data_IF_422863243704
#
_entry.id   IF_422863243704
#
_cell.length_a   1.000
_cell.length_b   1.000
_cell.length_c   1.000
_cell.angle_alpha   90.00
_cell.angle_beta   90.00
_cell.angle_gamma   90.00
#
_symmetry.space_group_name_H-M   'P 1'
#
loop_
_entity.id
_entity.type
_entity.pdbx_description
1 polymer ?
#
# COMPACT_ATOMS: atom_id res chain seq x y z
N UNK A 1 -72.85 -29.79 39.40
CA UNK A 1 -72.76 -29.12 38.25
C UNK A 1 -71.38 -28.83 38.03
N UNK A 2 -70.77 -29.19 37.24
CA UNK A 2 -69.44 -29.01 36.92
C UNK A 2 -69.25 -27.87 36.45
N UNK A 3 -68.39 -26.63 36.18
CA UNK A 3 -68.05 -25.47 35.99
C UNK A 3 -67.45 -25.84 34.87
N UNK A 4 -67.86 -25.31 33.47
CA UNK A 4 -67.26 -25.47 32.26
C UNK A 4 -65.81 -24.59 32.24
N UNK A 5 -64.70 -25.07 31.36
CA UNK A 5 -63.42 -24.55 31.00
C UNK A 5 -63.20 -23.77 30.35
N UNK A 6 -64.09 -22.76 30.34
CA UNK A 6 -64.07 -20.86 29.74
C UNK A 6 -63.71 -20.16 30.69
N UNK A 7 -63.57 -20.32 32.53
CA UNK A 7 -63.42 -19.48 33.35
C UNK A 7 -61.78 -19.43 33.95
N UNK A 8 -61.00 -20.43 33.20
CA UNK A 8 -59.56 -20.36 33.40
C UNK A 8 -58.60 -20.86 32.44
N UNK A 9 -58.88 -19.52 31.50
CA UNK A 9 -57.11 -18.91 31.21
C UNK A 9 -57.37 -17.63 30.72
N UNK A 10 -57.45 -16.53 31.16
CA UNK A 10 -56.75 -15.44 31.16
C UNK A 10 -55.71 -15.06 32.11
N UNK A 11 -54.51 -15.66 31.95
CA UNK A 11 -52.66 -15.32 32.67
C UNK A 11 -52.28 -15.04 30.57
N UNK A 12 -52.01 -13.75 30.91
CA UNK A 12 -50.81 -12.52 30.29
C UNK A 12 -50.12 -12.84 28.78
N UNK A 13 -51.28 -12.23 28.08
CA UNK A 13 -50.46 -11.94 26.38
C UNK A 13 -49.64 -10.10 26.80
N UNK A 14 -48.31 -9.96 27.68
CA UNK A 14 -47.70 -8.74 27.84
C UNK A 14 -47.14 -8.21 26.47
N UNK A 15 -48.63 -7.61 25.91
CA UNK A 15 -48.34 -7.07 24.54
C UNK A 15 -47.28 -6.05 24.91
N UNK A 16 -46.09 -5.67 23.77
CA UNK A 16 -44.74 -4.68 24.43
C UNK A 16 -45.34 -3.59 23.90
N UNK A 17 -45.91 -2.63 24.88
CA UNK A 17 -45.95 -0.95 24.57
C UNK A 17 -44.74 -0.34 23.61
N UNK A 18 -45.50 0.11 22.80
CA UNK A 18 -45.33 0.70 21.91
C UNK A 18 -44.45 2.63 22.33
N UNK A 19 -43.34 2.47 22.83
CA UNK A 19 -42.82 3.57 23.81
C UNK A 19 -41.55 3.72 23.04
N UNK A 20 -40.83 4.92 22.64
CA UNK A 20 -39.78 5.34 22.05
C UNK A 20 -39.84 6.58 21.66
N UNK A 21 -38.44 6.87 21.35
CA UNK A 21 -38.23 7.96 20.89
C UNK A 21 -38.28 7.50 18.70
N UNK A 22 -38.64 8.69 18.38
CA UNK A 22 -38.94 8.24 16.35
C UNK A 22 -37.49 8.53 16.32
N UNK A 23 -36.69 7.52 15.54
CA UNK A 23 -35.47 7.94 14.91
C UNK A 23 -35.45 8.07 13.57
N UNK A 24 -36.99 7.84 12.86
CA UNK A 24 -36.69 7.67 10.70
C UNK A 24 -36.58 9.15 10.59
N UNK A 25 -36.13 9.17 9.66
CA UNK A 25 -36.06 10.43 8.90
C UNK A 25 -37.12 11.37 8.44
N UNK A 26 -37.92 10.54 8.20
CA UNK A 26 -39.22 10.84 7.93
C UNK A 26 -40.44 11.54 9.11
N UNK A 27 -39.95 11.06 10.30
CA UNK A 27 -40.63 10.99 11.30
C UNK A 27 -42.18 10.54 11.32
N UNK A 28 -42.49 9.44 10.58
CA UNK A 28 -43.27 8.63 10.80
C UNK A 28 -43.40 7.43 11.60
N UNK A 29 -42.87 7.40 12.75
CA UNK A 29 -43.06 6.59 13.34
C UNK A 29 -42.72 5.01 13.13
N UNK A 30 -41.82 4.90 11.85
CA UNK A 30 -41.56 3.57 11.33
C UNK A 30 -40.40 2.93 12.59
N UNK A 31 -39.62 3.58 13.03
CA UNK A 31 -38.57 2.98 13.83
C UNK A 31 -38.45 3.86 15.22
N UNK A 32 -39.12 3.38 16.09
CA UNK A 32 -38.91 3.32 17.74
C UNK A 32 -37.88 2.92 18.30
N UNK A 33 -37.11 3.57 19.23
CA UNK A 33 -35.58 3.60 19.93
C UNK A 33 -35.94 3.78 21.01
N UNK A 34 -35.89 2.79 21.98
CA UNK A 34 -36.04 2.68 23.34
C UNK A 34 -34.67 2.61 24.14
N UNK A 35 -33.59 3.19 24.18
CA UNK A 35 -32.64 2.95 25.46
C UNK A 35 -32.44 2.46 27.02
N UNK A 36 -32.32 0.98 26.79
CA UNK A 36 -32.37 0.29 28.08
C UNK A 36 -31.52 0.70 29.03
N UNK A 37 -30.18 0.63 28.44
CA UNK A 37 -28.74 0.85 28.79
C UNK A 37 -27.96 1.40 28.03
N UNK A 38 -27.48 2.93 28.76
CA UNK A 38 -26.72 4.31 28.03
C UNK A 38 -24.99 3.31 27.56
N UNK A 39 -24.50 3.81 26.45
CA UNK A 39 -23.45 3.50 25.98
C UNK A 39 -22.16 4.23 26.42
N UNK A 40 -20.94 4.14 26.21
CA UNK A 40 -20.24 5.14 26.61
C UNK A 40 -19.83 5.71 25.54
N UNK A 41 -18.74 6.95 25.46
CA UNK A 41 -18.04 7.99 24.16
C UNK A 41 -18.99 8.71 23.59
N UNK A 42 -18.33 9.51 22.50
CA UNK A 42 -18.90 10.57 21.68
C UNK A 42 -19.11 10.12 20.04
N UNK A 43 -18.81 8.82 19.78
CA UNK A 43 -18.69 8.56 18.53
C UNK A 43 -19.75 7.60 17.89
N UNK A 44 -20.64 7.77 17.26
CA UNK A 44 -21.28 6.73 16.52
C UNK A 44 -21.23 6.22 15.20
N UNK A 45 -21.44 5.18 14.86
CA UNK A 45 -21.56 4.15 13.92
C UNK A 45 -22.26 5.02 12.68
N UNK A 46 -20.93 4.94 11.24
CA UNK A 46 -21.13 5.71 10.13
C UNK A 46 -21.78 4.64 8.97
N UNK A 47 -22.10 5.02 7.77
CA UNK A 47 -21.94 4.42 6.78
C UNK A 47 -20.90 3.76 6.44
N UNK A 48 -20.78 2.30 6.14
CA UNK A 48 -19.97 1.42 5.88
C UNK A 48 -19.21 0.94 7.18
N UNK A 49 -19.12 1.22 8.46
CA UNK A 49 -18.83 0.67 9.16
C UNK A 49 -18.92 -0.55 9.72
N UNK A 50 -18.17 -1.67 10.31
CA UNK A 50 -18.52 -2.94 10.38
C UNK A 50 -18.52 -2.85 11.84
N UNK A 51 -20.28 -2.92 12.08
CA UNK A 51 -20.12 -3.15 13.27
C UNK A 51 -20.67 -4.35 13.99
N UNK A 52 -20.61 -4.34 15.42
CA UNK A 52 -20.67 -5.95 15.93
C UNK A 52 -21.89 -5.89 17.00
N UNK A 53 -22.74 -6.90 16.95
CA UNK A 53 -23.95 -7.05 17.81
C UNK A 53 -24.15 -8.10 18.23
N UNK A 54 -24.72 -7.76 19.50
CA UNK A 54 -25.76 -9.06 19.60
C UNK A 54 -27.34 -8.46 19.70
N UNK A 55 -28.37 -9.56 19.50
CA UNK A 55 -29.42 -9.15 19.14
C UNK A 55 -30.55 -10.11 19.69
N UNK A 56 -31.53 -9.96 20.55
CA UNK A 56 -32.85 -10.53 20.20
C UNK A 56 -34.36 -9.97 19.64
N UNK A 57 -34.40 -11.08 18.61
CA UNK A 57 -35.75 -10.59 17.67
C UNK A 57 -37.07 -11.17 18.11
N UNK A 58 -38.33 -10.61 17.84
CA UNK A 58 -39.32 -10.86 19.00
C UNK A 58 -40.65 -10.36 18.35
N UNK A 59 -41.44 -11.07 17.68
CA UNK A 59 -43.13 -10.32 17.08
C UNK A 59 -43.32 -10.11 18.67
N UNK A 60 -44.49 -8.86 18.25
CA UNK A 60 -44.98 -7.75 19.26
C UNK A 60 -45.82 -8.80 20.34
N UNK A 61 -46.11 -10.20 20.19
CA UNK A 61 -46.95 -11.07 21.21
C UNK A 61 -46.08 -11.19 22.01
N UNK A 62 -44.64 -11.03 21.93
CA UNK A 62 -43.18 -11.83 22.32
C UNK A 62 -43.11 -13.20 22.51
N UNK A 63 -43.56 -13.96 21.12
CA UNK A 63 -42.92 -14.48 20.52
C UNK A 63 -41.58 -14.68 19.72
N UNK A 64 -40.19 -15.17 20.30
CA UNK A 64 -39.32 -15.16 19.99
C UNK A 64 -38.87 -16.16 18.19
N UNK A 65 -38.46 -15.16 17.47
CA UNK A 65 -38.27 -15.91 15.71
C UNK A 65 -36.49 -15.67 15.99
N UNK A 66 -35.47 -15.15 16.68
CA UNK A 66 -34.18 -15.45 16.37
C UNK A 66 -33.31 -14.87 16.87
N UNK A 67 -32.37 -14.59 17.68
CA UNK A 67 -31.30 -14.22 18.47
C UNK A 67 -30.13 -15.24 18.24
N UNK A 68 -29.07 -13.78 18.37
CA UNK A 68 -27.61 -14.05 18.10
C UNK A 68 -26.47 -14.97 19.65
N UNK A 69 -27.31 -14.42 20.74
CA UNK A 69 -27.13 -14.75 22.01
C UNK A 69 -27.31 -16.22 22.15
N UNK A 70 -28.28 -17.13 21.44
CA UNK A 70 -28.35 -18.23 21.81
C UNK A 70 -27.69 -18.91 20.22
N UNK A 71 -26.41 -18.58 20.00
CA UNK A 71 -25.87 -18.81 18.69
C UNK A 71 -24.48 -18.71 19.47
N UNK A 72 -24.33 -18.41 20.55
CA UNK A 72 -23.45 -17.47 21.45
C UNK A 72 -22.11 -16.75 20.75
N UNK A 73 -22.45 -16.07 19.61
CA UNK A 73 -21.35 -15.41 18.71
C UNK A 73 -22.05 -13.81 18.22
N UNK A 74 -21.31 -12.95 18.07
CA UNK A 74 -21.87 -12.13 17.81
C UNK A 74 -21.80 -11.54 16.35
N UNK A 75 -22.78 -11.36 15.80
CA UNK A 75 -23.18 -10.65 14.63
C UNK A 75 -22.95 -9.51 14.45
N UNK A 76 -22.10 -9.78 12.90
CA UNK A 76 -21.37 -8.50 12.35
C UNK A 76 -22.09 -8.07 11.20
N UNK A 77 -22.06 -7.06 10.96
CA UNK A 77 -22.31 -6.25 9.22
C UNK A 77 -21.74 -4.92 9.04
N UNK A 78 -22.14 -4.46 7.90
CA UNK A 78 -21.71 -3.35 7.19
C UNK A 78 -23.00 -2.69 7.68
N UNK A 79 -22.82 -1.49 7.77
CA UNK A 79 -23.74 -0.41 8.48
C UNK A 79 -24.19 0.38 7.26
N UNK A 80 -25.65 0.90 6.91
CA UNK A 80 -25.77 1.05 5.66
C UNK A 80 -25.89 0.86 4.64
N UNK A 81 -25.38 -0.36 4.04
CA UNK A 81 -25.06 -1.45 3.03
C UNK A 81 -26.13 -2.00 2.45
N UNK A 82 -27.21 -2.52 3.33
CA UNK A 82 -28.45 -3.09 3.33
C UNK A 82 -28.29 -4.61 3.53
N UNK A 83 -27.50 -4.59 4.17
CA UNK A 83 -27.37 -6.03 4.69
C UNK A 83 -28.31 -6.24 5.45
N UNK A 84 -28.85 -5.75 6.16
CA UNK A 84 -30.05 -5.86 7.08
C UNK A 84 -31.47 -4.93 7.16
N UNK A 85 -32.37 -5.23 7.78
CA UNK A 85 -33.22 -4.86 7.49
C UNK A 85 -33.04 -2.24 7.32
N UNK A 86 -34.11 -2.25 6.96
CA UNK A 86 -33.91 -0.78 7.09
C UNK A 86 -33.76 0.00 8.60
N UNK A 87 -35.03 -0.87 9.41
CA UNK A 87 -34.75 -0.24 10.72
C UNK A 87 -33.75 -0.29 11.18
N UNK A 88 -33.16 -1.83 11.31
CA UNK A 88 -31.55 -1.92 11.70
C UNK A 88 -30.01 -0.60 11.30
N UNK A 89 -30.35 -0.36 9.92
CA UNK A 89 -29.66 0.83 9.43
C UNK A 89 -29.88 2.22 10.12
N UNK A 90 -31.25 2.33 10.36
CA UNK A 90 -31.19 3.61 11.06
C UNK A 90 -31.23 3.07 12.83
N UNK A 91 -31.28 2.57 13.52
CA UNK A 91 -31.54 2.17 14.76
C UNK A 91 -30.11 2.19 15.44
N UNK A 92 -29.08 0.93 14.32
CA UNK A 92 -27.79 0.92 14.96
C UNK A 92 -27.10 2.19 15.11
N UNK A 93 -27.09 3.23 13.65
CA UNK A 93 -26.53 4.64 13.32
C UNK A 93 -26.74 5.23 14.45
N UNK A 94 -27.46 5.53 15.75
CA UNK A 94 -27.91 5.92 16.84
C UNK A 94 -26.99 5.39 17.29
N UNK A 95 -26.45 4.45 17.99
CA UNK A 95 -26.35 4.36 19.05
C UNK A 95 -24.85 3.92 19.47
N UNK A 96 -24.22 4.43 20.87
CA UNK A 96 -22.84 3.98 21.27
C UNK A 96 -22.43 2.82 21.70
N UNK A 97 -21.13 2.29 21.61
CA UNK A 97 -20.36 1.57 22.19
C UNK A 97 -21.02 0.66 23.94
N UNK A 98 -21.49 -0.02 23.62
CA UNK A 98 -22.15 -0.85 24.70
C UNK A 98 -23.19 -0.55 25.26
N UNK A 99 -24.05 0.44 24.38
CA UNK A 99 -25.27 0.33 24.67
C UNK A 99 -26.43 -0.63 24.22
N UNK A 100 -27.28 -0.66 25.06
CA UNK A 100 -28.27 -2.00 24.85
C UNK A 100 -29.88 -0.75 24.38
N UNK A 101 -30.28 -1.00 23.68
CA UNK A 101 -31.44 -0.64 23.18
C UNK A 101 -32.54 -1.31 22.48
N UNK A 102 -34.10 -1.26 22.74
CA UNK A 102 -35.31 -1.83 22.30
C UNK A 102 -35.53 -0.99 20.55
N UNK A 103 -35.77 -2.00 19.91
CA UNK A 103 -36.45 -0.90 18.81
C UNK A 103 -37.53 -1.59 17.69
N UNK A 104 -38.54 -0.59 18.05
CA UNK A 104 -39.68 -1.40 17.34
C UNK A 104 -39.79 -1.12 15.72
N UNK A 105 -40.27 -2.05 15.17
CA UNK A 105 -39.56 -1.53 14.00
C UNK A 105 -41.30 -2.24 12.87
N UNK A 106 -41.71 -1.40 12.37
CA UNK A 106 -43.05 -1.39 11.65
C UNK A 106 -42.31 -2.34 10.22
N UNK A 107 -43.55 -2.66 9.67
CA UNK A 107 -43.23 -3.68 8.36
C UNK A 107 -42.43 -2.98 7.12
N UNK A 108 -42.84 -1.69 7.25
CA UNK A 108 -42.42 -0.74 5.62
C UNK A 108 -40.60 -0.71 6.19
N UNK A 109 -39.93 -0.81 7.39
CA UNK A 109 -38.93 -0.91 7.82
C UNK A 109 -38.05 -2.02 7.96
N UNK A 110 -39.25 -3.02 7.90
CA UNK A 110 -38.60 -4.78 8.27
C UNK A 110 -38.87 -5.46 6.52
N UNK A 111 -39.82 -6.51 6.83
CA UNK A 111 -40.02 -7.35 5.64
C UNK A 111 -41.11 -6.97 5.10
N UNK A 112 -41.76 -6.30 5.45
CA UNK A 112 -42.96 -5.75 4.79
C UNK A 112 -44.34 -6.86 4.74
N UNK A 113 -45.20 -6.45 3.26
CA UNK A 113 -46.08 -7.25 3.39
C UNK A 113 -46.05 -8.61 2.64
N UNK A 114 -44.70 -8.96 2.51
CA UNK A 114 -44.04 -10.66 2.39
C UNK A 114 -44.11 -11.34 3.33
N UNK A 115 -43.45 -10.67 4.59
CA UNK A 115 -42.80 -11.16 5.38
C UNK A 115 -41.26 -11.95 4.88
N UNK A 116 -41.42 -12.83 6.30
CA UNK A 116 -39.56 -13.52 5.62
C UNK A 116 -40.67 -15.26 6.50
N UNK A 117 -41.23 -16.20 5.84
CA UNK A 117 -41.98 -17.39 6.25
C UNK A 117 -41.27 -18.41 6.63
N UNK A 118 -40.95 -19.06 7.07
CA UNK A 118 -42.01 -18.99 8.36
C UNK A 118 -42.25 -18.47 9.56
N UNK A 119 -41.09 -18.03 10.19
CA UNK A 119 -40.71 -17.25 11.01
C UNK A 119 -40.95 -16.24 11.09
N UNK A 120 -41.46 -14.84 10.03
CA UNK A 120 -41.82 -13.83 10.03
C UNK A 120 -43.13 -13.44 9.20
N UNK A 121 -44.72 -13.23 9.65
CA UNK A 121 -45.51 -13.51 9.08
C UNK A 121 -45.61 -12.14 8.07
N UNK A 122 -46.62 -11.69 6.99
CA UNK A 122 -46.58 -10.90 6.17
C UNK A 122 -47.10 -9.76 7.24
N UNK A 123 -46.59 -8.27 6.94
CA UNK A 123 -46.81 -7.24 7.68
C UNK A 123 -46.66 -6.94 9.19
N UNK A 124 -46.21 -8.04 9.80
CA UNK A 124 -45.29 -7.89 10.83
C UNK A 124 -44.33 -6.52 11.53
N UNK A 125 -45.14 -6.32 12.39
CA UNK A 125 -44.13 -5.38 13.73
C UNK A 125 -43.15 -5.78 14.30
N UNK A 126 -41.98 -5.90 14.20
CA UNK A 126 -40.91 -6.45 15.26
C UNK A 126 -40.20 -6.03 16.15
N UNK A 127 -39.71 -6.40 17.15
CA UNK A 127 -39.00 -6.31 18.30
C UNK A 127 -37.81 -6.57 18.31
N UNK A 128 -37.01 -5.83 18.42
CA UNK A 128 -35.48 -6.41 18.56
C UNK A 128 -34.66 -5.59 19.86
N UNK A 129 -34.16 -6.26 20.54
CA UNK A 129 -33.35 -5.58 21.57
C UNK A 129 -32.07 -5.82 21.25
N UNK A 130 -30.93 -5.33 20.97
CA UNK A 130 -29.74 -4.64 19.99
C UNK A 130 -28.86 -4.13 21.34
N UNK A 131 -27.54 -4.66 21.12
CA UNK A 131 -26.84 -4.35 21.83
C UNK A 131 -25.42 -4.73 21.01
N UNK A 132 -24.78 -3.08 21.27
CA UNK A 132 -23.50 -2.85 20.25
C UNK A 132 -22.36 -2.86 20.94
N UNK A 133 -21.58 -3.66 20.72
CA UNK A 133 -19.95 -3.98 21.52
C UNK A 133 -18.67 -3.09 20.51
N UNK A 134 -18.98 -2.96 19.26
CA UNK A 134 -17.83 -2.56 18.76
C UNK A 134 -18.51 -2.05 17.41
N UNK A 135 -17.69 -1.31 16.75
CA UNK A 135 -17.59 -0.59 15.44
C UNK A 135 -16.09 -0.19 15.16
N UNK A 136 -16.17 -0.40 13.65
CA UNK A 136 -15.07 -0.03 12.65
C UNK A 136 -14.97 0.64 11.74
N UNK A 137 -14.28 1.46 11.17
CA UNK A 137 -14.21 1.84 9.28
C UNK A 137 -13.80 1.00 9.13
N UNK A 138 -14.18 1.44 7.51
CA UNK A 138 -13.38 0.37 6.57
C UNK A 138 -12.03 0.32 6.68
N UNK A 139 -11.12 -0.52 6.13
CA UNK A 139 -9.81 -0.61 6.06
C UNK A 139 -9.38 -0.64 4.72
N UNK A 140 -9.13 0.41 3.94
CA UNK A 140 -9.00 0.61 2.34
C UNK A 140 -7.82 0.21 2.47
N UNK A 141 -6.76 -0.47 2.92
CA UNK A 141 -5.09 -0.96 2.59
C UNK A 141 -5.12 -2.19 2.32
N UNK A 142 -4.68 -2.35 0.99
CA UNK A 142 -4.62 -3.85 0.43
C UNK A 142 -4.22 -5.06 1.20
N UNK A 143 -3.38 -5.11 1.90
CA UNK A 143 -2.79 -5.88 3.26
C UNK A 143 -3.90 -5.99 4.70
N UNK A 144 -4.99 -5.36 4.72
CA UNK A 144 -5.45 -4.94 5.83
C UNK A 144 -5.01 -4.91 6.85
N UNK A 145 -3.88 -4.16 7.08
CA UNK A 145 -3.02 -3.94 7.99
C UNK A 145 -3.61 -2.76 9.02
N UNK A 146 -4.85 -2.00 9.08
CA UNK A 146 -5.48 -1.51 9.63
C UNK A 146 -4.61 0.25 9.47
N UNK A 147 -3.68 0.27 8.16
CA UNK A 147 -2.74 1.42 8.22
C UNK A 147 -3.75 2.67 7.79
N UNK A 148 -4.82 2.98 7.26
CA UNK A 148 -5.82 3.89 6.36
C UNK A 148 -7.54 3.35 6.49
N UNK A 149 -7.77 3.77 7.92
CA UNK A 149 -8.93 3.01 7.61
C UNK A 149 -10.08 4.25 7.24
N UNK A 150 -10.97 4.32 6.91
CA UNK A 150 -12.33 5.08 6.23
C UNK A 150 -13.33 5.18 7.22
N UNK A 151 -14.41 6.14 7.57
CA UNK A 151 -15.34 6.79 7.80
C UNK A 151 -16.16 7.24 7.04
N UNK A 152 -17.32 6.68 6.81
CA UNK A 152 -17.91 7.68 5.41
C UNK A 152 -19.25 8.52 5.91
N UNK A 153 -18.54 10.15 5.90
CA UNK A 153 -19.26 10.95 6.11
C UNK A 153 -21.04 11.18 5.41
N UNK A 154 -20.47 11.32 3.79
CA UNK A 154 -21.73 11.41 2.56
C UNK A 154 -21.39 10.24 1.63
N UNK A 155 -22.10 9.89 1.44
CA UNK A 155 -21.74 8.52 1.16
C UNK A 155 -21.93 9.44 -0.80
N UNK A 156 -21.22 8.87 -1.63
CA UNK A 156 -21.18 9.32 -2.97
C UNK A 156 -22.03 8.64 -3.67
N UNK A 157 -21.67 8.99 -5.22
CA UNK A 157 -22.26 8.71 -6.05
C UNK A 157 -21.73 7.62 -7.10
N UNK A 158 -22.10 6.95 -7.91
CA UNK A 158 -21.99 6.13 -8.77
C UNK A 158 -20.92 5.05 -8.21
N UNK A 159 -20.36 4.10 -8.92
CA UNK A 159 -19.15 2.96 -8.33
C UNK A 159 -17.99 3.37 -9.04
N UNK A 160 -17.68 3.98 -9.77
CA UNK A 160 -16.43 4.23 -10.54
C UNK A 160 -15.37 5.35 -8.86
N UNK A 161 -13.94 5.29 -9.52
CA UNK A 161 -13.03 5.63 -8.82
C UNK A 161 -11.71 6.32 -9.13
N UNK A 162 -11.25 6.81 -8.56
CA UNK A 162 -10.03 7.43 -9.25
C UNK A 162 -9.38 6.34 -9.55
N UNK A 163 -8.37 6.26 -10.40
CA UNK A 163 -6.91 5.34 -10.69
C UNK A 163 -6.06 6.45 -10.10
N UNK A 164 -4.36 5.93 -10.55
CA UNK A 164 -2.98 6.15 -10.58
C UNK A 164 -3.13 7.15 -11.77
N UNK A 165 -2.93 8.52 -11.50
CA UNK A 165 -2.84 9.55 -12.66
C UNK A 165 -4.41 9.92 -13.05
N UNK A 166 -5.43 9.69 -12.66
CA UNK A 166 -6.45 10.75 -12.45
C UNK A 166 -6.43 12.20 -11.99
N UNK A 167 -7.11 12.87 -12.43
CA UNK A 167 -7.27 14.63 -12.59
C UNK A 167 -8.74 14.53 -11.44
N UNK A 168 -8.29 14.66 -9.59
CA UNK A 168 -9.20 14.92 -8.79
C UNK A 168 -9.70 16.21 -8.57
N UNK A 169 -10.61 16.49 -8.08
CA UNK A 169 -11.27 18.05 -7.37
C UNK A 169 -11.58 17.66 -6.04
N UNK A 170 -10.64 18.44 -5.04
CA UNK A 170 -11.09 18.11 -3.84
C UNK A 170 -10.44 18.61 -2.68
N UNK A 171 -11.35 18.58 -1.62
CA UNK A 171 -11.07 19.57 -0.24
C UNK A 171 -10.97 18.96 0.80
N UNK A 172 -9.79 18.54 1.35
CA UNK A 172 -8.63 18.16 1.91
C UNK A 172 -8.72 18.84 3.20
N UNK A 173 -8.63 18.30 4.44
CA UNK A 173 -8.57 19.10 5.95
C UNK A 173 -7.71 18.37 6.54
N UNK A 174 -6.66 18.11 6.89
CA UNK A 174 -5.44 17.95 7.28
C UNK A 174 -5.50 17.96 9.28
N UNK A 175 -5.61 17.10 9.69
CA UNK A 175 -5.43 17.36 11.22
C UNK A 175 -4.50 16.16 11.86
N UNK A 176 -3.62 16.84 13.57
CA UNK A 176 -3.05 15.99 14.15
C UNK A 176 -3.24 16.06 15.11
N UNK A 177 -3.92 14.90 16.46
CA UNK A 177 -4.13 15.57 17.47
C UNK A 177 -5.00 16.80 17.88
N UNK A 178 -6.48 16.42 16.70
CA UNK A 178 -7.35 17.96 17.12
C UNK A 178 -7.00 19.26 16.13
N UNK A 179 -5.30 19.45 15.98
CA UNK A 179 -5.33 20.71 15.37
C UNK A 179 -5.19 20.29 14.14
N UNK A 180 -6.29 21.08 13.42
CA UNK A 180 -5.80 21.50 12.02
C UNK A 180 -4.32 22.21 11.13
N UNK A 181 -3.84 21.43 10.31
CA UNK A 181 -2.55 21.79 9.97
C UNK A 181 -2.83 22.00 8.11
N UNK A 182 -3.69 21.47 7.40
CA UNK A 182 -4.00 21.96 6.60
C UNK A 182 -5.23 21.68 5.73
N UNK A 183 -5.84 22.66 5.52
CA UNK A 183 -7.17 22.98 4.91
C UNK A 183 -6.78 23.62 3.57
N UNK A 184 -7.24 23.12 2.29
CA UNK A 184 -7.15 23.26 0.97
C UNK A 184 -8.32 22.72 0.15
N UNK A 185 -8.39 23.58 -1.15
CA UNK A 185 -9.40 22.94 -2.02
C UNK A 185 -8.38 22.76 -3.51
N UNK A 186 -8.12 22.04 -3.64
CA UNK A 186 -7.16 21.77 -4.86
C UNK A 186 -7.64 20.90 -6.06
N UNK A 187 -7.28 21.18 -7.36
CA UNK A 187 -7.11 19.81 -8.30
C UNK A 187 -5.78 19.54 -8.73
N UNK A 188 -5.30 18.19 -8.73
CA UNK A 188 -4.35 17.72 -9.09
C UNK A 188 -4.75 16.31 -9.97
N UNK A 189 -3.71 15.55 -9.85
CA UNK A 189 -3.10 13.88 -10.71
C UNK A 189 -2.79 13.60 -9.85
N UNK A 190 -3.64 11.91 -9.22
CA UNK A 190 -3.08 11.34 -8.28
C UNK A 190 -1.83 10.70 -8.81
N UNK A 191 -1.04 10.34 -8.04
CA UNK A 191 0.23 10.20 -8.20
C UNK A 191 1.87 11.39 -7.98
N UNK A 192 0.68 12.59 -7.56
CA UNK A 192 1.34 14.19 -7.28
C UNK A 192 1.25 14.29 -5.77
N UNK A 193 0.30 13.89 -4.68
CA UNK A 193 0.23 13.98 -3.50
C UNK A 193 1.92 14.49 -2.91
N UNK A 194 2.67 13.51 -2.79
CA UNK A 194 4.35 13.99 -2.66
C UNK A 194 4.51 15.48 -3.07
N UNK A 195 4.99 15.55 -4.07
CA UNK A 195 4.64 17.08 -4.00
C UNK A 195 3.91 18.55 -4.04
N UNK A 196 2.39 17.92 -3.60
CA UNK A 196 1.56 19.02 -2.62
C UNK A 196 1.52 18.87 -1.24
N UNK A 197 2.97 18.23 -0.71
CA UNK A 197 3.05 17.83 0.77
C UNK A 197 2.39 16.72 1.45
N UNK A 198 1.64 15.48 0.60
CA UNK A 198 0.47 15.10 1.11
C UNK A 198 1.40 13.77 1.29
N UNK A 199 0.94 13.26 2.55
CA UNK A 199 1.51 11.70 2.87
C UNK A 199 0.85 10.68 1.91
N UNK A 200 1.07 9.43 1.65
CA UNK A 200 0.86 8.35 0.58
C UNK A 200 -0.19 7.52 1.04
N UNK A 201 -0.75 7.95 2.24
CA UNK A 201 -2.12 7.26 2.63
C UNK A 201 -3.35 8.65 2.67
N UNK A 202 -3.51 9.66 2.03
CA UNK A 202 -4.14 10.84 0.97
C UNK A 202 -4.42 10.53 -0.32
N UNK A 203 -3.41 9.92 -1.08
CA UNK A 203 -4.05 9.59 -2.44
C UNK A 203 -4.42 8.10 -2.20
N UNK A 204 -4.38 7.06 -1.88
CA UNK A 204 -4.46 5.88 -1.35
C UNK A 204 -6.76 6.17 -0.78
N UNK A 205 -6.32 7.05 -0.16
CA UNK A 205 -8.15 7.45 0.71
C UNK A 205 -8.96 7.87 -0.92
N UNK A 206 -7.96 8.97 -1.69
CA UNK A 206 -8.74 9.53 -2.50
C UNK A 206 -9.61 8.63 -3.38
N UNK A 207 -8.30 7.38 -3.89
CA UNK A 207 -8.70 6.46 -4.92
C UNK A 207 -9.56 5.50 -4.64
N UNK A 208 -10.24 5.66 -3.51
CA UNK A 208 -10.93 4.63 -2.68
C UNK A 208 -12.18 5.22 -2.66
N UNK A 209 -12.34 6.32 -2.92
CA UNK A 209 -13.61 7.39 -2.89
C UNK A 209 -14.70 7.39 -3.85
N UNK A 210 -15.65 7.55 -4.05
CA UNK A 210 -16.55 7.58 -5.03
C UNK A 210 -16.65 8.93 -5.59
N UNK A 211 -17.50 9.81 -6.39
CA UNK A 211 -17.93 10.84 -6.97
C UNK A 211 -18.52 11.48 -5.82
N UNK A 212 -18.30 12.80 -4.93
CA UNK A 212 -19.36 13.55 -4.00
C UNK A 212 -19.20 12.34 -2.62
N UNK A 213 -18.20 11.93 -2.71
CA UNK A 213 -18.17 11.28 -1.31
C UNK A 213 -17.50 12.63 -0.52
N UNK A 214 -17.67 12.64 1.06
CA UNK A 214 -16.93 13.19 1.97
C UNK A 214 -16.64 12.02 3.06
N UNK A 215 -15.41 11.66 3.58
CA UNK A 215 -14.96 10.80 4.21
C UNK A 215 -13.82 10.98 5.27
N UNK A 216 -13.97 10.66 6.09
CA UNK A 216 -12.64 10.86 7.37
C UNK A 216 -11.87 9.46 7.16
N UNK A 217 -10.26 10.01 7.13
CA UNK A 217 -9.44 8.87 7.07
C UNK A 217 -8.65 8.86 8.15
N UNK A 218 -8.46 7.84 9.23
CA UNK A 218 -7.11 7.93 10.06
C UNK A 218 -6.32 7.20 9.59
N UNK A 219 -5.04 7.54 9.00
CA UNK A 219 -3.96 7.19 8.69
C UNK A 219 -2.60 7.19 9.63
N UNK A 220 -2.55 5.61 9.50
CA UNK A 220 -1.18 5.53 10.65
C UNK A 220 0.20 5.68 10.10
N UNK A 221 1.22 6.07 10.89
CA UNK A 221 2.51 6.11 10.43
C UNK A 221 3.31 6.03 8.78
N UNK A 222 2.84 4.51 8.90
CA UNK A 222 3.60 3.65 7.42
C UNK A 222 2.46 4.91 6.85
N UNK A 223 1.82 5.06 6.61
CA UNK A 223 1.39 6.05 5.31
C UNK A 223 1.25 7.12 5.57
N UNK A 224 1.27 8.04 6.73
CA UNK A 224 1.37 9.17 7.12
C UNK A 224 2.72 9.60 6.36
N UNK A 225 3.43 10.80 7.72
CA UNK A 225 4.72 11.35 7.87
C UNK A 225 5.68 10.27 8.15
N UNK A 226 5.45 8.92 8.61
CA UNK A 226 6.27 7.86 9.30
C UNK A 226 7.09 8.66 10.46
N UNK A 227 8.14 7.92 10.67
CA UNK A 227 8.76 7.89 11.88
C UNK A 227 9.97 9.46 11.72
N UNK A 228 9.52 9.87 10.40
CA UNK A 228 10.20 11.78 10.67
C UNK A 228 9.57 12.51 10.92
N UNK A 229 8.28 12.66 10.87
CA UNK A 229 7.06 13.60 10.72
C UNK A 229 7.25 14.28 10.02
N UNK A 230 6.50 15.46 9.93
CA UNK A 230 6.65 16.99 9.35
C UNK A 230 6.95 17.92 9.99
N UNK A 231 8.37 18.98 9.85
CA UNK A 231 8.86 19.81 10.54
C UNK A 231 7.62 20.90 10.07
N UNK A 232 7.60 21.25 8.64
CA UNK A 232 6.63 22.39 8.08
C UNK A 232 5.43 22.25 8.75
N UNK A 233 4.82 21.30 9.19
CA UNK A 233 3.53 21.20 9.83
C UNK A 233 3.32 21.17 11.43
N UNK A 234 4.92 20.85 12.14
CA UNK A 234 5.36 20.80 13.22
C UNK A 234 4.28 19.22 13.51
N UNK A 235 4.54 18.04 12.84
CA UNK A 235 3.90 16.94 13.65
C UNK A 235 5.09 15.69 13.83
N UNK A 236 4.99 15.23 14.75
CA UNK A 236 5.79 14.76 15.51
C UNK A 236 5.85 13.30 14.57
N UNK A 237 7.68 12.76 14.75
CA UNK A 237 7.68 11.57 13.87
C UNK A 237 6.70 10.35 14.88
N UNK A 238 6.07 9.32 13.82
CA UNK A 238 5.27 8.00 14.83
C UNK A 238 3.83 8.87 14.73
N UNK A 239 3.65 10.01 14.62
CA UNK A 239 2.14 10.57 14.63
C UNK A 239 0.88 9.63 13.84
N UNK A 240 -0.28 9.56 14.31
CA UNK A 240 -1.32 9.31 13.20
C UNK A 240 -2.19 10.50 12.96
N UNK A 241 -2.33 10.43 11.46
CA UNK A 241 -3.19 11.63 10.99
C UNK A 241 -4.60 11.78 10.53
N UNK A 242 -5.46 12.54 11.01
CA UNK A 242 -6.75 12.69 10.56
C UNK A 242 -6.65 13.78 9.44
N UNK A 243 -7.55 12.81 8.30
CA UNK A 243 -7.62 13.83 6.89
C UNK A 243 -9.21 13.41 6.69
N UNK A 244 -10.08 14.66 6.68
CA UNK A 244 -11.48 14.70 6.21
C UNK A 244 -10.95 15.19 4.71
N UNK A 245 -11.46 14.65 3.80
CA UNK A 245 -11.86 13.96 2.13
C UNK A 245 -13.05 14.72 2.13
N UNK A 246 -13.20 15.56 0.91
CA UNK A 246 -14.16 15.66 -0.25
C UNK A 246 -14.14 15.68 -1.71
N UNK A 247 -14.18 14.29 -2.42
CA UNK A 247 -14.09 14.21 -3.59
C UNK A 247 -15.34 14.53 -4.42
N UNK A 248 -14.86 15.88 -5.00
CA UNK A 248 -15.74 16.66 -5.62
C UNK A 248 -16.50 16.34 -7.29
N UNK A 249 -14.99 16.02 -7.74
CA UNK A 249 -15.18 15.32 -8.90
C UNK A 249 -14.08 14.78 -9.47
N UNK A 250 -13.74 13.78 -10.20
CA UNK A 250 -12.64 13.71 -11.16
C UNK A 250 -12.59 12.85 -12.23
N UNK A 251 -11.67 12.86 -13.21
CA UNK A 251 -11.56 12.32 -14.45
C UNK A 251 -10.78 10.79 -13.94
N UNK A 252 -10.89 9.94 -14.69
CA UNK A 252 -10.04 8.69 -14.92
C UNK A 252 -9.10 8.86 -15.68
N UNK A 253 -7.87 8.47 -15.57
CA UNK A 253 -6.57 7.88 -16.30
C UNK A 253 -7.30 6.84 -17.48
N UNK A 254 -6.99 7.33 -18.61
CA UNK A 254 -7.23 6.12 -19.49
C UNK A 254 -5.96 5.04 -19.38
N UNK A 255 -6.42 3.89 -19.14
CA UNK A 255 -5.57 2.66 -19.37
C UNK A 255 -5.04 2.02 -20.40
N UNK A 256 -3.90 1.52 -21.13
CA UNK A 256 -3.46 1.36 -22.12
C UNK A 256 -4.52 0.89 -22.57
N UNK A 257 -5.24 -0.07 -22.64
CA UNK A 257 -6.18 -0.94 -23.20
C UNK A 257 -7.34 0.08 -23.79
N UNK A 258 -7.72 0.83 -23.05
CA UNK A 258 -8.85 1.55 -23.48
C UNK A 258 -8.41 2.69 -25.09
N UNK A 259 -7.24 2.94 -24.87
CA UNK A 259 -6.95 4.29 -26.19
C UNK A 259 -6.31 2.66 -27.29
N UNK A 260 -7.01 3.52 -28.17
CA UNK A 260 -6.57 2.89 -29.24
C UNK A 260 -5.03 3.47 -30.21
N UNK A 261 -4.24 3.36 -30.97
CA UNK A 261 -2.95 3.54 -31.44
C UNK A 261 -2.65 4.81 -31.14
N UNK A 262 -3.64 5.67 -31.68
CA UNK A 262 -3.78 6.93 -32.33
C UNK A 262 -4.11 7.91 -31.32
N UNK A 263 -4.71 7.34 -30.53
CA UNK A 263 -4.81 7.78 -29.07
C UNK A 263 -3.64 7.59 -28.27
N UNK A 264 -2.97 6.69 -27.92
CA UNK A 264 -1.79 6.25 -27.38
C UNK A 264 -0.64 7.68 -28.13
N UNK A 265 -0.58 7.48 -29.21
CA UNK A 265 0.12 8.15 -29.70
C UNK A 265 0.45 9.53 -29.34
N UNK A 266 -0.80 10.28 -29.33
CA UNK A 266 -1.01 11.76 -29.44
C UNK A 266 -0.90 11.86 -27.71
N UNK A 267 -1.51 10.98 -27.31
CA UNK A 267 -1.57 11.24 -25.39
C UNK A 267 0.07 11.22 -25.06
N UNK A 268 0.67 10.27 -25.53
CA UNK A 268 1.98 10.12 -25.74
C UNK A 268 2.95 11.94 -25.37
N UNK A 269 2.58 12.17 -26.63
CA UNK A 269 3.29 13.46 -26.48
C UNK A 269 2.61 14.39 -25.99
N UNK A 270 1.82 14.35 -25.57
CA UNK A 270 1.35 15.52 -24.59
C UNK A 270 1.82 15.08 -23.35
N UNK A 271 2.09 14.07 -22.33
CA UNK A 271 2.43 13.67 -21.38
C UNK A 271 4.22 13.55 -21.34
N UNK A 272 4.64 13.10 -22.20
CA UNK A 272 6.02 13.95 -22.81
C UNK A 272 6.67 15.52 -22.50
N UNK A 273 5.37 16.47 -22.94
CA UNK A 273 5.86 17.68 -22.88
C UNK A 273 5.48 18.35 -21.49
N UNK A 274 4.27 17.71 -20.62
CA UNK A 274 3.71 17.95 -19.31
C UNK A 274 4.96 17.27 -18.40
N UNK A 275 5.76 15.61 -18.74
CA UNK A 275 6.98 15.49 -18.04
C UNK A 275 7.86 16.72 -17.91
N UNK A 276 8.51 16.88 -19.29
CA UNK A 276 9.59 18.06 -19.57
C UNK A 276 9.22 19.44 -18.80
N UNK A 277 7.99 19.81 -18.75
CA UNK A 277 7.62 21.09 -17.93
C UNK A 277 7.75 20.55 -16.21
N UNK A 278 7.40 19.36 -15.87
CA UNK A 278 8.03 18.83 -14.38
C UNK A 278 9.48 19.01 -14.53
N UNK A 279 10.13 18.37 -15.28
CA UNK A 279 11.49 18.28 -15.37
C UNK A 279 12.31 19.44 -15.06
N UNK A 280 11.66 20.87 -15.85
CA UNK A 280 12.23 22.31 -15.97
C UNK A 280 11.98 22.75 -14.23
N UNK A 281 11.06 22.48 -13.90
CA UNK A 281 10.39 23.02 -12.61
C UNK A 281 11.41 21.89 -11.50
N UNK A 282 12.09 21.69 -11.90
CA UNK A 282 12.69 20.54 -10.57
C UNK A 282 12.39 19.78 -9.90
N UNK A 283 10.79 19.20 -10.66
CA UNK A 283 9.55 18.42 -10.49
C UNK A 283 10.14 16.47 -10.62
N UNK A 284 11.52 16.14 -10.61
CA UNK A 284 11.96 14.90 -10.87
C UNK A 284 11.04 13.66 -10.70
N UNK A 285 10.65 13.18 -10.16
CA UNK A 285 9.44 12.36 -9.31
C UNK A 285 8.56 12.69 -10.64
N UNK A 286 7.77 13.30 -10.50
CA UNK A 286 6.75 13.84 -11.12
C UNK A 286 6.91 13.71 -12.47
N UNK A 287 7.90 14.33 -13.16
CA UNK A 287 8.36 13.79 -15.03
C UNK A 287 8.83 12.33 -14.92
N UNK A 288 9.44 11.85 -14.03
CA UNK A 288 9.66 10.29 -14.29
C UNK A 288 7.94 10.03 -14.61
N UNK A 289 7.15 9.93 -13.87
CA UNK A 289 5.95 9.03 -13.73
C UNK A 289 5.01 9.75 -14.87
N UNK A 290 5.02 11.05 -15.87
CA UNK A 290 4.54 11.01 -16.98
C UNK A 290 5.41 10.48 -18.55
N UNK A 291 6.88 10.31 -17.88
CA UNK A 291 7.76 9.64 -18.73
C UNK A 291 6.90 7.81 -18.85
N UNK A 292 7.49 7.40 -17.67
CA UNK A 292 6.60 6.02 -17.58
C UNK A 292 5.33 5.43 -17.85
N UNK A 293 4.31 6.31 -18.05
CA UNK A 293 3.23 6.35 -19.23
C UNK A 293 3.17 5.97 -20.60
N UNK A 294 4.11 6.61 -21.34
CA UNK A 294 4.73 6.76 -22.67
C UNK A 294 5.10 5.21 -22.86
N UNK A 295 5.92 4.94 -21.76
CA UNK A 295 6.43 3.61 -21.80
C UNK A 295 5.07 2.53 -21.98
N UNK A 296 4.77 2.02 -20.58
CA UNK A 296 3.54 1.46 -20.46
C UNK A 296 2.87 1.64 -21.26
N UNK A 297 1.99 2.42 -22.47
CA UNK A 297 1.63 2.71 -23.50
C UNK A 297 1.45 1.96 -24.75
N UNK A 298 3.15 2.02 -25.05
CA UNK A 298 4.11 1.95 -26.39
C UNK A 298 4.98 0.53 -25.91
N UNK A 299 4.87 0.25 -25.11
CA UNK A 299 5.97 -0.82 -25.11
C UNK A 299 5.61 -2.39 -25.42
N UNK A 300 4.40 -2.38 -25.21
CA UNK A 300 3.62 -4.00 -26.01
C UNK A 300 3.25 -3.50 -26.80
N UNK A 301 2.73 -2.44 -27.93
CA UNK A 301 2.21 -2.28 -29.14
C UNK A 301 2.87 -2.78 -30.13
N UNK A 302 1.66 -3.72 -30.57
CA UNK A 302 2.35 -4.59 -31.55
C UNK A 302 1.20 -4.37 -33.04
N UNK A 303 1.57 -4.42 -34.44
CA UNK A 303 0.65 -4.56 -35.68
C UNK A 303 0.77 -2.95 -35.82
N UNK A 304 1.93 -1.88 -35.69
CA UNK A 304 1.65 -0.78 -36.02
C UNK A 304 1.75 -0.03 -37.39
N UNK A 305 1.13 0.63 -38.32
CA UNK A 305 1.53 1.03 -39.15
C UNK A 305 2.98 1.27 -39.47
N UNK A 306 4.05 1.21 -40.33
CA UNK A 306 5.52 1.77 -40.81
C UNK A 306 5.59 3.37 -40.36
N UNK A 307 4.56 4.35 -40.46
CA UNK A 307 4.50 5.70 -39.60
C UNK A 307 4.43 5.39 -38.64
N UNK A 308 3.44 4.98 -37.69
CA UNK A 308 3.06 5.24 -36.80
C UNK A 308 4.24 4.14 -35.49
N UNK A 309 4.94 2.86 -36.16
CA UNK A 309 5.96 2.22 -35.40
C UNK A 309 7.21 3.26 -35.54
N UNK A 310 7.38 4.20 -36.38
CA UNK A 310 8.44 4.95 -36.38
C UNK A 310 7.97 6.06 -35.27
N UNK A 311 7.18 6.44 -35.22
CA UNK A 311 6.39 7.76 -34.38
C UNK A 311 6.89 7.63 -32.58
N UNK A 312 6.13 5.57 -32.79
CA UNK A 312 6.37 5.20 -31.58
C UNK A 312 7.57 4.54 -30.99
N UNK A 313 8.35 4.54 -31.74
CA UNK A 313 9.77 4.04 -31.64
C UNK A 313 10.07 5.36 -30.98
N UNK A 314 10.34 6.99 -31.92
CA UNK A 314 11.08 8.16 -30.95
C UNK A 314 10.12 8.41 -29.63
N UNK A 315 8.85 7.95 -29.93
CA UNK A 315 8.32 8.76 -28.11
C UNK A 315 8.94 7.68 -26.96
N UNK A 316 9.32 6.22 -27.67
CA UNK A 316 9.80 5.97 -26.15
C UNK A 316 11.43 5.73 -26.32
N UNK A 317 12.34 6.15 -27.21
CA UNK A 317 13.33 6.43 -26.82
C UNK A 317 13.26 7.54 -26.02
N UNK A 318 12.76 8.65 -26.88
CA UNK A 318 12.53 10.20 -26.11
C UNK A 318 12.36 9.31 -24.40
N UNK A 319 11.48 9.07 -24.18
CA UNK A 319 11.06 8.53 -23.09
C UNK A 319 11.84 7.99 -22.33
N UNK A 320 12.51 6.78 -22.65
CA UNK A 320 13.63 5.83 -21.61
C UNK A 320 14.66 7.02 -21.70
N UNK A 321 15.50 7.96 -22.60
CA UNK A 321 16.04 8.91 -22.47
C UNK A 321 15.97 10.12 -21.00
N UNK A 322 14.37 10.71 -20.98
CA UNK A 322 14.09 11.69 -20.00
C UNK A 322 14.09 10.34 -18.90
N UNK A 323 13.80 9.59 -18.66
CA UNK A 323 13.65 8.79 -17.21
C UNK A 323 15.21 8.83 -16.81
N UNK A 324 16.27 8.03 -17.96
CA UNK A 324 17.34 8.44 -17.40
C UNK A 324 17.78 9.65 -16.85
N UNK A 325 17.46 10.63 -17.12
CA UNK A 325 17.88 11.85 -16.97
C UNK A 325 17.24 12.34 -15.22
N UNK A 326 16.15 11.96 -15.43
CA UNK A 326 15.01 12.10 -14.25
C UNK A 326 16.08 11.23 -13.12
N UNK A 327 15.93 10.05 -13.34
CA UNK A 327 16.46 9.11 -12.20
C UNK A 327 18.29 9.34 -11.91
N UNK A 328 19.03 10.05 -12.99
CA UNK A 328 20.09 10.58 -12.63
C UNK A 328 19.87 11.61 -11.59
N UNK A 329 18.96 12.62 -11.84
CA UNK A 329 18.50 13.54 -10.53
C UNK A 329 17.81 13.19 -9.37
N UNK A 330 17.44 11.91 -9.42
CA UNK A 330 16.93 11.08 -8.49
C UNK A 330 18.05 10.03 -7.59
N UNK A 331 19.49 10.33 -8.13
CA UNK A 331 20.55 9.32 -7.81
C UNK A 331 20.32 7.72 -7.41
N UNK A 332 19.19 7.53 -8.24
CA UNK A 332 18.72 6.13 -8.68
C UNK A 332 19.81 5.32 -9.64
N UNK A 333 20.79 4.77 -9.43
CA UNK A 333 21.65 4.41 -10.60
C UNK A 333 20.86 3.50 -11.32
N UNK A 334 20.26 2.32 -10.98
CA UNK A 334 19.88 0.90 -11.12
C UNK A 334 18.87 0.95 -12.17
N UNK A 335 18.21 2.25 -11.97
CA UNK A 335 17.13 2.89 -12.68
C UNK A 335 17.47 3.90 -14.21
N UNK A 336 18.41 4.25 -13.89
CA UNK A 336 19.32 5.17 -14.72
C UNK A 336 19.46 3.37 -15.95
N UNK A 337 20.51 2.62 -15.28
CA UNK A 337 21.03 2.01 -16.43
C UNK A 337 19.58 1.00 -17.18
N UNK A 338 18.71 1.09 -16.53
CA UNK A 338 17.41 0.16 -17.01
C UNK A 338 17.25 0.93 -18.46
N UNK A 339 16.96 2.13 -18.14
CA UNK A 339 16.55 2.93 -19.09
C UNK A 339 17.32 3.13 -19.62
N UNK A 340 18.71 3.35 -19.81
CA UNK A 340 20.02 3.40 -20.65
C UNK A 340 19.72 2.49 -21.89
N UNK A 341 19.55 1.00 -20.95
CA UNK A 341 19.67 -0.16 -22.12
C UNK A 341 18.74 -0.32 -22.89
N UNK A 342 17.82 0.05 -22.33
CA UNK A 342 16.36 0.21 -23.42
C UNK A 342 16.56 1.34 -24.32
N UNK A 343 17.27 2.19 -23.82
CA UNK A 343 17.01 3.08 -25.27
C UNK A 343 18.07 2.73 -26.57
N UNK A 344 18.97 2.05 -25.86
CA UNK A 344 20.13 1.59 -26.47
C UNK A 344 20.18 0.72 -27.61
N UNK A 345 18.94 -0.57 -26.73
CA UNK A 345 18.01 -1.60 -27.52
C UNK A 345 17.48 -0.86 -28.92
N UNK A 346 16.94 0.51 -28.58
CA UNK A 346 16.01 1.07 -29.50
C UNK A 346 17.21 1.97 -30.70
N UNK A 347 18.13 2.79 -30.38
CA UNK A 347 19.24 2.90 -31.06
C UNK A 347 20.82 3.24 -30.04
N UNK A 348 20.84 1.91 -30.62
CA UNK A 348 22.28 1.83 -30.00
C UNK A 348 23.62 2.76 -30.08
N UNK A 349 23.66 3.29 -30.67
CA UNK A 349 24.57 4.39 -31.03
C UNK A 349 24.11 5.64 -30.62
N UNK A 350 23.09 6.02 -29.60
CA UNK A 350 22.70 7.19 -29.04
C UNK A 350 23.58 7.43 -27.84
N UNK A 351 23.92 9.23 -28.43
CA UNK A 351 24.92 9.95 -27.64
C UNK A 351 24.63 9.94 -26.10
N UNK A 352 23.11 10.57 -26.14
CA UNK A 352 22.79 10.60 -24.31
C UNK A 352 22.62 9.28 -23.76
N UNK A 353 22.27 8.25 -24.33
CA UNK A 353 21.83 6.97 -23.42
C UNK A 353 23.74 6.51 -23.23
N UNK A 354 24.24 6.31 -24.13
CA UNK A 354 25.99 5.68 -23.74
C UNK A 354 26.20 6.75 -22.36
N UNK A 355 26.23 7.87 -22.88
CA UNK A 355 26.62 9.38 -22.17
C UNK A 355 26.48 9.14 -20.56
N UNK A 356 25.11 8.91 -20.39
CA UNK A 356 24.02 8.79 -18.97
C UNK A 356 24.53 7.64 -18.58
N UNK A 357 24.43 6.10 -18.92
CA UNK A 357 24.68 5.50 -18.46
C UNK A 357 26.12 5.36 -17.91
N UNK A 358 27.25 5.50 -18.90
CA UNK A 358 28.55 5.87 -18.32
C UNK A 358 28.41 7.07 -16.71
N UNK A 359 27.63 8.01 -16.85
CA UNK A 359 27.39 9.10 -15.72
C UNK A 359 27.00 7.60 -14.56
N UNK A 360 26.01 6.98 -14.63
CA UNK A 360 25.63 6.09 -13.08
C UNK A 360 26.62 4.88 -13.25
N UNK A 361 27.32 4.56 -13.88
CA UNK A 361 28.53 3.69 -13.83
C UNK A 361 29.86 4.16 -13.06
N UNK A 362 30.00 5.33 -13.23
CA UNK A 362 30.83 6.10 -12.76
C UNK A 362 30.28 6.24 -10.92
N UNK A 363 29.65 6.75 -11.13
CA UNK A 363 28.63 6.85 -9.84
C UNK A 363 28.74 5.97 -8.99
N UNK A 364 28.70 4.14 -9.28
CA UNK A 364 28.52 3.04 -8.72
C UNK A 364 30.24 2.54 -8.37
N UNK A 365 31.02 3.47 -8.93
CA UNK A 365 32.59 3.13 -8.88
C UNK A 365 32.79 2.17 -9.85
N UNK A 366 32.23 1.87 -10.54
CA UNK A 366 32.22 0.70 -11.99
C UNK A 366 33.02 1.20 -13.51
N UNK A 367 34.38 1.74 -12.74
CA UNK A 367 35.05 2.66 -13.81
C UNK A 367 35.31 2.03 -14.97
N UNK A 368 35.66 0.47 -15.35
CA UNK A 368 36.44 0.18 -16.30
C UNK A 368 34.77 0.35 -17.04
N UNK A 369 33.91 0.09 -16.84
CA UNK A 369 32.53 0.10 -17.73
C UNK A 369 31.91 1.61 -18.27
N UNK A 370 32.23 2.40 -17.37
CA UNK A 370 32.27 4.16 -17.24
C UNK A 370 33.02 4.37 -18.27
N UNK A 371 34.20 4.10 -18.54
CA UNK A 371 35.24 4.43 -19.43
C UNK A 371 34.91 3.73 -20.73
N UNK A 372 34.19 2.07 -21.14
CA UNK A 372 34.08 2.15 -22.09
C UNK A 372 33.00 2.78 -23.17
N UNK A 373 31.82 2.85 -21.77
CA UNK A 373 30.50 4.04 -22.44
C UNK A 373 31.33 5.16 -23.03
N UNK A 374 32.31 5.99 -22.80
CA UNK A 374 32.53 7.64 -22.50
C UNK A 374 33.75 7.45 -23.76
N UNK A 375 34.26 6.11 -23.98
CA UNK A 375 35.23 5.95 -25.03
C UNK A 375 34.38 5.89 -26.66
N UNK A 376 33.29 5.00 -25.95
CA UNK A 376 32.39 4.58 -27.34
C UNK A 376 31.77 6.27 -27.66
N UNK A 377 31.08 6.92 -26.96
CA UNK A 377 30.74 8.54 -27.11
C UNK A 377 31.69 9.29 -27.50
N UNK A 378 33.03 9.33 -27.35
CA UNK A 378 34.38 10.06 -27.61
C UNK A 378 34.68 9.20 -29.15
N UNK A 379 34.34 7.94 -29.44
CA UNK A 379 34.51 7.55 -30.96
C UNK A 379 33.48 8.21 -32.17
N UNK A 380 32.11 8.15 -31.45
CA UNK A 380 31.33 7.96 -32.33
C UNK A 380 30.62 9.39 -32.84
N UNK A 381 31.19 10.26 -31.59
CA UNK A 381 30.91 11.73 -31.39
C UNK A 381 31.89 12.52 -30.92
N UNK A 382 32.94 13.06 -31.86
CA UNK A 382 34.17 13.37 -31.42
C UNK A 382 34.33 15.03 -31.08
N UNK A 383 33.19 15.51 -31.37
CA UNK A 383 32.91 17.48 -30.79
C UNK A 383 32.18 16.73 -29.35
N UNK A 384 31.88 15.64 -28.76
CA UNK A 384 31.75 15.85 -26.82
C UNK A 384 33.51 15.77 -26.48
N UNK A 385 33.56 17.14 -26.07
CA UNK A 385 34.52 17.24 -25.00
C UNK A 385 34.39 16.41 -23.21
N UNK A 386 33.26 16.77 -23.11
CA UNK A 386 32.84 16.35 -21.89
C UNK A 386 33.18 14.83 -21.48
N UNK A 387 33.15 13.39 -22.93
CA UNK A 387 32.97 12.27 -22.46
C UNK A 387 34.57 11.99 -22.69
N UNK A 388 35.44 12.86 -23.41
CA UNK A 388 36.88 12.85 -23.73
C UNK A 388 37.12 13.24 -22.43
N UNK A 389 36.96 14.36 -21.58
CA UNK A 389 37.22 14.15 -20.16
C UNK A 389 36.87 13.10 -19.00
N UNK A 390 35.91 12.52 -19.15
CA UNK A 390 35.38 11.40 -18.55
C UNK A 390 36.05 10.42 -18.79
N UNK A 391 36.40 9.77 -19.98
CA UNK A 391 37.50 8.54 -20.29
C UNK A 391 38.50 8.69 -19.59
N UNK A 392 39.36 10.05 -19.13
CA UNK A 392 40.99 10.51 -18.59
C UNK A 392 40.38 10.85 -17.26
N UNK A 393 39.26 10.77 -16.67
CA UNK A 393 39.08 10.81 -15.71
C UNK A 393 38.60 9.27 -14.69
N UNK A 394 37.95 8.57 -15.82
CA UNK A 394 37.99 6.67 -15.23
C UNK A 394 39.28 6.28 -15.25
N UNK A 395 40.07 6.43 -16.56
CA UNK A 395 41.61 6.10 -16.27
C UNK A 395 42.15 6.56 -15.34
N UNK A 396 42.03 7.80 -14.60
CA UNK A 396 42.76 8.17 -13.36
C UNK A 396 42.18 7.32 -11.87
N UNK A 397 40.81 7.01 -12.15
CA UNK A 397 40.23 6.62 -10.93
C UNK A 397 40.86 4.85 -10.81
N UNK A 398 40.69 3.96 -11.82
CA UNK A 398 40.93 3.02 -12.26
C UNK A 398 42.67 2.53 -11.51
N UNK A 399 43.56 3.66 -12.13
CA UNK A 399 44.85 3.43 -11.43
C UNK A 399 44.85 3.91 -10.02
N UNK A 400 44.17 5.04 -9.30
CA UNK A 400 43.92 5.46 -8.04
C UNK A 400 43.64 3.90 -7.20
N UNK A 401 42.37 3.09 -8.07
CA UNK A 401 42.00 2.04 -7.23
C UNK A 401 42.80 0.49 -7.42
N UNK A 402 43.82 0.47 -8.40
CA UNK A 402 44.55 -0.73 -8.49
C UNK A 402 46.04 0.02 -7.57
N UNK A 403 46.13 0.59 -6.97
CA UNK A 403 47.74 1.31 -6.50
C UNK A 403 47.12 1.25 -4.74
N UNK A 404 45.63 1.59 -4.65
CA UNK A 404 44.81 1.16 -3.25
C UNK A 404 44.89 -0.27 -3.02
N UNK A 405 43.98 -1.13 -3.79
CA UNK A 405 44.29 -2.46 -4.01
C UNK A 405 45.56 -3.01 -3.47
N UNK A 406 46.83 -2.89 -4.74
CA UNK A 406 47.73 -3.08 -3.89
C UNK A 406 48.68 -3.23 -2.93
N UNK A 407 48.61 -1.54 -2.17
CA UNK A 407 48.62 -1.59 -0.87
C UNK A 407 47.63 -2.33 0.40
N UNK A 408 46.70 -2.82 -0.16
CA UNK A 408 45.79 -3.37 0.33
C UNK A 408 46.15 -5.09 0.92
N UNK A 409 46.19 -5.57 -0.44
CA UNK A 409 46.87 -6.85 -0.58
C UNK A 409 48.21 -7.21 -0.34
N UNK A 410 49.60 -5.91 -0.50
CA UNK A 410 50.63 -5.84 0.51
C UNK A 410 50.46 -6.30 1.80
N UNK A 411 49.66 -5.56 2.49
CA UNK A 411 49.60 -5.46 3.72
C UNK A 411 48.94 -6.82 4.52
N UNK A 412 47.96 -7.18 3.33
CA UNK A 412 47.08 -8.23 4.04
C UNK A 412 48.26 -9.76 3.54
N UNK A 413 49.14 -9.98 3.01
CA UNK A 413 50.13 -11.08 2.65
C UNK A 413 51.26 -10.98 3.61
N UNK A 414 51.29 -9.18 4.13
CA UNK A 414 52.62 -8.83 5.39
C UNK A 414 51.79 -9.73 6.83
N UNK A 415 50.64 -9.27 6.80
CA UNK A 415 50.33 -10.11 8.36
C UNK A 415 49.89 -11.26 8.00
N UNK A 416 49.49 -12.41 6.73
CA UNK A 416 48.90 -13.49 6.79
C UNK A 416 50.56 -14.23 7.21
N UNK A 417 51.68 -13.39 6.67
CA UNK A 417 53.08 -13.99 6.89
C UNK A 417 53.45 -14.03 8.30
N UNK A 418 53.54 -12.89 8.92
CA UNK A 418 53.42 -12.56 10.43
C UNK A 418 52.45 -13.44 11.61
N UNK A 419 51.49 -14.07 10.97
CA UNK A 419 50.93 -14.92 11.88
C UNK A 419 51.47 -16.41 11.28
N UNK A 420 51.65 -16.58 10.47
CA UNK A 420 52.22 -18.21 10.19
C UNK A 420 53.54 -18.19 11.04
N UNK A 421 54.12 -16.99 10.51
CA UNK A 421 55.66 -16.76 11.54
C UNK A 421 55.38 -17.27 13.01
N UNK A 422 54.04 -16.54 13.83
CA UNK A 422 53.97 -16.67 14.88
C UNK A 422 53.34 -17.75 15.33
N UNK A 423 52.82 -18.31 14.13
CA UNK A 423 52.29 -20.11 14.67
C UNK A 423 53.55 -20.98 14.92
N UNK A 424 54.27 -20.45 13.86
CA UNK A 424 55.58 -21.56 13.79
C UNK A 424 56.61 -21.23 14.92
N UNK A 425 56.37 -19.96 15.57
CA UNK A 425 57.31 -19.69 16.54
C UNK A 425 56.49 -20.59 17.89
N UNK A 426 54.94 -20.49 17.63
CA UNK A 426 54.34 -21.27 18.99
C UNK A 426 54.56 -22.75 19.19
N UNK A 427 54.21 -23.50 17.57
CA UNK A 427 54.64 -24.66 17.73
C UNK A 427 56.03 -25.19 18.12
N UNK A 428 57.41 -24.29 17.87
CA UNK A 428 58.30 -24.48 17.84
C UNK A 428 58.56 -24.30 19.63
N UNK A 429 57.83 -23.77 19.88
CA UNK A 429 58.01 -23.54 21.26
C UNK A 429 56.84 -24.39 22.16
N UNK A 430 56.25 -25.13 21.74
CA UNK A 430 55.07 -26.61 22.32
C UNK A 430 56.12 -27.82 22.36
N UNK A 431 57.35 -27.82 21.25
CA UNK A 431 58.07 -28.92 20.94
C UNK A 431 59.27 -28.78 22.02
N UNK A 432 59.86 -27.76 22.19
CA UNK A 432 60.90 -27.48 23.39
C UNK A 432 60.52 -28.07 24.74
N UNK A 433 59.28 -28.33 24.73
CA UNK A 433 58.73 -28.50 26.25
C UNK A 433 58.63 -30.55 26.67
N UNK A 434 58.97 -31.30 25.49
CA UNK A 434 58.40 -32.78 26.01
C UNK A 434 60.35 -32.96 25.45
N UNK A 435 61.24 -32.75 26.13
CA UNK A 435 62.69 -34.20 26.78
C UNK A 435 63.23 -33.81 27.61
N UNK A 436 62.57 -34.43 28.70
CA UNK A 436 63.48 -34.88 29.73
C UNK A 436 62.19 -35.45 30.44
N UNK A 437 62.02 -36.89 30.25
CA UNK A 437 62.00 -37.59 31.16
C UNK A 437 62.55 -39.01 30.86
N UNK A 438 63.37 -39.80 31.18
CA UNK A 438 63.63 -41.00 30.29
C UNK A 438 63.52 -42.84 31.03
N UNK A 439 63.22 -43.66 30.39
CA UNK A 439 62.45 -44.13 30.85
C UNK A 439 62.08 -45.34 30.10
N UNK A 440 62.91 -46.35 29.84
CA UNK A 440 63.06 -47.39 28.82
C UNK A 440 62.52 -48.58 29.74
N UNK A 441 61.18 -49.32 29.59
CA UNK A 441 60.44 -50.29 29.62
C UNK A 441 60.31 -51.23 28.40
N UNK A 442 60.76 -52.38 27.93
CA UNK A 442 60.49 -53.08 27.55
C UNK A 442 59.16 -54.32 27.42
N UNK A 443 58.29 -54.15 26.11
CA UNK A 443 57.60 -55.77 25.69
C UNK A 443 56.12 -55.20 25.58
N UNK A 444 55.61 -56.02 24.48
CA UNK A 444 54.75 -56.72 24.31
C UNK A 444 53.12 -56.07 23.99
N UNK A 445 52.42 -56.16 22.87
CA UNK A 445 51.49 -56.31 22.07
C UNK A 445 50.87 -56.16 20.86
N UNK A 446 50.91 -56.83 19.31
CA UNK A 446 50.21 -56.17 18.63
C UNK A 446 48.87 -55.99 18.58
N UNK A 447 48.77 -55.34 17.99
CA UNK A 447 47.37 -55.08 16.34
C UNK A 447 46.98 -54.12 15.74
N UNK A 448 47.08 -54.73 14.46
CA UNK A 448 46.72 -54.44 13.12
C UNK A 448 45.16 -53.95 13.50
N UNK A 449 44.89 -52.72 12.88
CA UNK A 449 43.63 -53.16 11.87
C UNK A 449 43.08 -51.51 11.06
N UNK A 450 43.69 -52.08 9.78
CA UNK A 450 42.86 -50.79 8.60
C UNK A 450 41.60 -50.70 8.65
N UNK A 451 41.39 -49.66 7.78
CA UNK A 451 40.57 -49.41 6.85
C UNK A 451 40.30 -47.76 7.13
N UNK A 452 40.08 -47.26 5.49
CA UNK A 452 38.90 -46.30 5.03
C UNK A 452 38.94 -45.28 4.32
N UNK A 453 39.41 -44.86 3.92
CA UNK A 453 39.11 -43.53 3.08
C UNK A 453 37.58 -43.69 2.53
N UNK A 454 37.12 -42.90 2.29
CA UNK A 454 36.80 -41.90 1.41
C UNK A 454 35.96 -40.83 0.61
N UNK A 455 37.05 -39.94 -0.26
CA UNK A 455 36.35 -39.15 -0.97
C UNK A 455 34.96 -39.59 -1.66
N UNK A 456 34.22 -38.72 -2.07
CA UNK A 456 33.18 -38.24 -2.83
C UNK A 456 33.03 -36.82 -3.72
N UNK A 457 33.90 -37.21 -4.66
CA UNK A 457 33.36 -36.19 -5.59
C UNK A 457 32.79 -36.80 -6.86
N UNK A 458 31.66 -35.91 -6.94
CA UNK A 458 30.84 -36.67 -8.22
C UNK A 458 30.12 -35.17 -9.33
N UNK A 459 31.04 -34.72 -10.03
CA UNK A 459 30.13 -34.03 -11.18
C UNK A 459 29.97 -35.14 -12.38
N UNK A 460 28.49 -34.73 -12.92
CA UNK A 460 28.46 -34.56 -14.07
C UNK A 460 27.18 -35.56 -14.99
N UNK A 461 26.33 -34.43 -15.24
CA UNK A 461 25.49 -34.23 -16.79
C UNK A 461 24.31 -35.66 -16.76
N UNK A 462 23.44 -35.41 -17.04
CA UNK A 462 22.50 -35.41 -18.63
C UNK A 462 21.59 -34.39 -18.42
#
# INVERSE_FOLDING_TARGET
MTMTAEEQMSEGQHAIPMEGEDITPKTDGGVLKLVKREGTGTELPMTGDKVFVHYVGTLLDGSHFDSSRDRGEKFSFELGKGQVIKAWDIGVATMKVGELCQLICKPEYAYGSAGSPPKIPPNATLVFEVELFEFRGEDITEEEDGGVIRRIITKGQGYAKPNEGASVDVTVVGSCEGRVFDERELKFEVGDGEGLGFPVGVEKAIMAMEQEEEALFNIKPKYGFGNAGNAKYNIPGGATLQYKIKLAAFEKAKESWEMNTVEKLEQSSIVKDKGTQYFKEGKYKQASVQYKRIVSWLEHESSLSEEDEKKAKALRLAAHLNLAMCFLKLQEPNQVLENCDKALELQASNEKALFRRGEALFGMKEFDKARDDFQQVAQLYPANKAAKSQVSLCQKRIKEQHEKDKRIYANMFQKFADRDSKKEAETVKGEGKASDDDGMEVENGEKEVENGEKEVASEAKA
#
